data_IF_517364695066
#
_entry.id   IF_517364695066
#
_cell.length_a   1.000
_cell.length_b   1.000
_cell.length_c   1.000
_cell.angle_alpha   90.00
_cell.angle_beta   90.00
_cell.angle_gamma   90.00
#
_symmetry.space_group_name_H-M   'P 1'
#
loop_
_entity.id
_entity.type
_entity.pdbx_description
1 polymer ?
#
# COMPACT_ATOMS: atom_id res chain seq x y z
N UNK A 1 21.80 -19.54 21.81
CA UNK A 1 21.22 -18.98 20.85
C UNK A 1 20.00 -20.03 21.29
N UNK A 2 18.89 -19.59 22.63
CA UNK A 2 18.18 -20.85 22.93
C UNK A 2 16.93 -21.11 22.22
N UNK A 3 16.23 -22.62 22.14
CA UNK A 3 15.55 -22.88 21.06
C UNK A 3 14.08 -22.36 21.13
N UNK A 4 13.81 -21.53 22.13
CA UNK A 4 12.31 -20.51 22.98
C UNK A 4 12.71 -19.41 21.80
N UNK A 5 13.73 -18.80 21.29
CA UNK A 5 14.21 -17.58 20.94
C UNK A 5 13.71 -17.95 19.61
N UNK A 6 14.34 -18.91 19.09
CA UNK A 6 14.22 -19.47 17.63
C UNK A 6 12.44 -19.62 17.36
N UNK A 7 11.86 -20.39 18.39
CA UNK A 7 10.37 -20.53 18.01
C UNK A 7 9.54 -19.23 18.21
N UNK A 8 9.93 -18.51 18.96
CA UNK A 8 9.28 -16.63 18.84
C UNK A 8 9.55 -15.98 17.81
N UNK A 9 11.00 -16.14 17.50
CA UNK A 9 11.31 -15.80 15.89
C UNK A 9 10.53 -16.11 14.63
N UNK A 10 10.02 -17.54 14.93
CA UNK A 10 9.38 -18.37 13.84
C UNK A 10 8.23 -18.21 13.72
N UNK A 11 7.49 -17.76 15.01
CA UNK A 11 5.56 -17.51 15.29
C UNK A 11 5.67 -15.63 14.61
N UNK A 12 6.79 -14.96 14.94
CA UNK A 12 6.41 -13.90 14.63
C UNK A 12 6.77 -13.62 13.49
N UNK A 13 7.47 -14.45 12.51
CA UNK A 13 7.13 -14.49 11.10
C UNK A 13 6.30 -15.01 10.39
N UNK A 14 5.64 -15.93 11.53
CA UNK A 14 4.06 -16.56 10.42
C UNK A 14 3.03 -15.65 11.31
N UNK A 15 3.17 -14.79 11.93
CA UNK A 15 1.91 -13.58 12.14
C UNK A 15 2.41 -12.06 11.64
N UNK A 16 3.86 -12.15 10.97
CA UNK A 16 3.76 -10.85 10.12
C UNK A 16 3.20 -11.40 8.81
N UNK A 17 3.79 -12.32 8.25
CA UNK A 17 3.28 -13.15 7.23
C UNK A 17 1.44 -12.79 6.77
N UNK A 18 0.73 -13.75 8.16
CA UNK A 18 -0.79 -13.65 7.96
C UNK A 18 -0.93 -12.64 8.09
N UNK A 19 -0.96 -11.62 8.34
CA UNK A 19 -0.72 -10.25 8.24
C UNK A 19 -1.03 -9.37 7.36
N UNK A 20 0.31 -9.75 6.24
CA UNK A 20 0.71 -9.20 5.24
C UNK A 20 -0.45 -10.36 4.16
N UNK A 21 -0.31 -11.07 4.26
CA UNK A 21 -1.57 -11.55 3.73
C UNK A 21 -3.10 -11.62 3.88
N UNK A 22 -3.39 -11.20 5.23
CA UNK A 22 -4.55 -10.85 5.14
C UNK A 22 -4.75 -9.82 5.05
N UNK A 23 -4.12 -8.86 5.46
CA UNK A 23 -3.86 -7.35 4.86
C UNK A 23 -4.26 -7.00 3.62
N UNK A 24 -3.26 -7.17 2.46
CA UNK A 24 -3.29 -7.37 1.26
C UNK A 24 -4.75 -8.24 0.34
N UNK A 25 -5.14 -9.35 1.37
CA UNK A 25 -6.45 -9.91 0.86
C UNK A 25 -7.74 -8.52 1.42
N UNK A 26 -7.73 -8.30 2.47
CA UNK A 26 -8.47 -7.19 2.81
C UNK A 26 -8.66 -5.82 1.80
N UNK A 27 -7.24 -5.30 1.53
CA UNK A 27 -7.39 -4.29 0.31
C UNK A 27 -8.06 -4.54 -0.90
N UNK A 28 -7.91 -5.58 -1.29
CA UNK A 28 -7.86 -6.31 -2.52
C UNK A 28 -9.51 -6.24 -2.57
N UNK A 29 -10.33 -6.74 -1.44
CA UNK A 29 -12.06 -7.24 -1.60
C UNK A 29 -12.81 -5.61 -1.38
N UNK A 30 -12.39 -4.37 -0.94
CA UNK A 30 -12.75 -2.91 -0.78
C UNK A 30 -11.96 -1.79 -1.56
N UNK A 31 -10.82 -2.29 -1.98
CA UNK A 31 -10.15 -1.42 -3.31
C UNK A 31 -10.85 -0.92 -4.54
N UNK A 32 -11.78 -2.12 -4.64
CA UNK A 32 -12.37 -2.25 -6.38
C UNK A 32 -13.80 -1.13 -6.66
N UNK A 33 -14.49 -1.17 -5.67
CA UNK A 33 -15.11 0.35 -6.02
C UNK A 33 -14.89 1.66 -5.67
N UNK A 34 -13.81 2.00 -5.28
CA UNK A 34 -12.99 2.70 -4.55
C UNK A 34 -12.24 3.93 -5.25
N UNK A 35 -11.37 2.74 -6.21
CA UNK A 35 -10.52 3.14 -7.02
C UNK A 35 -11.07 3.83 -8.15
N UNK A 36 -12.00 3.77 -9.07
CA UNK A 36 -13.16 4.11 -9.87
C UNK A 36 -12.97 5.99 -9.81
N UNK A 37 -12.91 6.21 -8.14
CA UNK A 37 -13.39 7.86 -7.90
C UNK A 37 -11.32 8.53 -7.68
N UNK A 38 -10.52 7.37 -7.41
CA UNK A 38 -9.40 7.52 -7.00
C UNK A 38 -8.28 7.62 -8.22
N UNK A 39 -8.40 7.35 -9.67
CA UNK A 39 -8.19 7.65 -11.04
C UNK A 39 -8.46 8.57 -11.46
N UNK A 40 -9.68 9.14 -11.03
CA UNK A 40 -10.31 10.49 -11.30
C UNK A 40 -9.68 11.73 -10.26
N UNK A 41 -9.33 11.46 -9.15
CA UNK A 41 -8.81 12.73 -8.14
C UNK A 41 -7.21 12.70 -8.50
N UNK A 42 -6.86 11.37 -8.91
CA UNK A 42 -5.42 11.18 -8.89
C UNK A 42 -4.28 12.37 -10.15
N UNK A 43 -5.50 12.03 -11.42
CA UNK A 43 -4.95 13.04 -12.26
C UNK A 43 -5.80 14.53 -12.04
N UNK A 44 -6.42 14.82 -10.96
CA UNK A 44 -6.34 16.31 -10.46
C UNK A 44 -5.46 16.17 -9.66
N UNK A 45 -4.98 15.53 -9.00
CA UNK A 45 -3.76 15.44 -7.98
C UNK A 45 -2.38 16.16 -8.39
N UNK A 46 -2.17 15.08 -10.39
CA UNK A 46 -1.14 15.73 -10.68
C UNK A 46 -0.55 17.05 -11.38
N UNK A 47 -2.27 17.39 -11.18
CA UNK A 47 -2.35 19.24 -12.21
C UNK A 47 -2.27 19.69 -10.76
N UNK A 48 -2.98 20.09 -9.68
CA UNK A 48 -2.57 21.18 -8.62
C UNK A 48 -1.10 21.06 -8.25
N UNK A 49 -0.22 20.94 -8.57
CA UNK A 49 0.84 22.12 -8.58
C UNK A 49 1.45 22.25 -6.42
N UNK A 50 0.10 22.16 -5.04
CA UNK A 50 0.24 22.64 -4.07
C UNK A 50 0.15 21.35 -3.34
N UNK A 51 1.46 20.51 -3.14
CA UNK A 51 1.47 18.98 -2.18
C UNK A 51 1.15 19.70 -0.96
N UNK A 52 0.05 19.50 -0.57
CA UNK A 52 -0.54 19.93 0.51
C UNK A 52 1.32 19.42 1.88
N UNK A 53 1.55 20.05 2.76
CA UNK A 53 2.81 19.70 3.82
C UNK A 53 2.23 18.92 4.89
N UNK A 54 2.54 17.30 5.08
CA UNK A 54 1.87 17.09 6.28
C UNK A 54 2.65 17.08 7.88
N UNK A 55 2.01 17.17 8.68
CA UNK A 55 2.69 17.80 10.21
C UNK A 55 1.89 16.40 11.19
N UNK A 56 2.88 16.08 11.79
CA UNK A 56 2.54 15.22 13.58
C UNK A 56 2.76 16.36 14.56
N UNK A 57 1.79 16.90 15.27
CA UNK A 57 1.41 17.16 16.32
C UNK A 57 2.25 15.97 17.24
N UNK A 58 2.91 16.95 18.67
CA UNK A 58 3.81 16.25 19.50
C UNK A 58 3.10 15.26 20.27
N UNK A 59 1.38 15.32 20.46
CA UNK A 59 0.34 14.65 21.06
C UNK A 59 0.34 13.72 20.35
N UNK A 60 -0.27 13.82 18.66
CA UNK A 60 -0.13 12.80 17.91
C UNK A 60 0.89 11.87 17.68
N UNK A 61 2.32 12.71 17.72
CA UNK A 61 3.54 11.33 17.78
C UNK A 61 3.38 10.60 18.83
N UNK A 62 3.02 11.21 20.44
CA UNK A 62 2.74 10.62 21.40
C UNK A 62 1.98 9.10 21.46
N UNK A 63 0.43 9.70 20.59
CA UNK A 63 -0.66 9.04 20.71
C UNK A 63 -0.32 7.47 19.57
N UNK A 64 0.83 8.02 18.82
CA UNK A 64 1.11 6.78 17.86
C UNK A 64 1.89 5.64 18.51
N UNK A 65 2.71 6.48 18.96
CA UNK A 65 3.74 5.11 20.17
C UNK A 65 2.82 4.62 21.54
N UNK A 66 1.66 4.79 21.54
CA UNK A 66 0.59 4.51 22.23
C UNK A 66 -0.98 3.81 22.62
N UNK A 67 -1.00 3.91 21.11
CA UNK A 67 -2.10 3.05 20.09
C UNK A 67 -2.26 2.88 19.01
N UNK A 68 -1.23 3.30 18.38
CA UNK A 68 -1.20 2.56 16.57
C UNK A 68 0.08 1.62 16.51
N UNK A 69 1.48 2.33 16.95
CA UNK A 69 2.20 1.37 16.78
C UNK A 69 2.76 0.98 15.35
N UNK A 70 4.31 0.38 15.18
CA UNK A 70 4.99 -0.01 16.22
C UNK A 70 5.57 1.36 16.47
N UNK A 71 6.07 0.78 17.94
CA UNK A 71 7.00 2.35 18.34
C UNK A 71 8.06 2.62 17.56
N UNK A 72 7.84 3.90 17.12
CA UNK A 72 8.95 4.61 15.91
C UNK A 72 9.07 5.78 16.22
N UNK A 73 10.47 6.44 15.94
CA UNK A 73 10.78 7.76 15.74
C UNK A 73 10.23 8.53 15.21
N UNK A 74 9.61 10.00 15.53
CA UNK A 74 9.25 11.13 14.64
C UNK A 74 9.69 11.55 13.44
N UNK A 75 10.64 11.14 13.44
CA UNK A 75 12.06 11.28 12.57
C UNK A 75 11.42 10.13 11.05
N UNK A 76 11.39 9.31 11.29
CA UNK A 76 10.60 7.97 10.11
C UNK A 76 9.07 8.33 10.38
N UNK A 77 7.95 8.61 11.21
CA UNK A 77 7.18 8.46 11.15
C UNK A 77 6.30 9.41 10.09
N UNK A 78 7.03 10.74 10.19
CA UNK A 78 6.71 11.44 9.54
C UNK A 78 6.83 12.10 8.01
N UNK A 79 8.26 11.62 7.53
CA UNK A 79 8.35 11.55 6.12
C UNK A 79 7.43 10.30 5.53
N UNK A 80 7.86 8.80 6.49
CA UNK A 80 6.80 7.98 6.20
C UNK A 80 5.21 8.56 5.32
N UNK A 81 4.58 8.95 6.40
CA UNK A 81 2.95 9.58 6.36
C UNK A 81 2.74 10.54 4.98
N UNK A 82 4.08 11.72 5.28
CA UNK A 82 4.11 12.33 3.78
C UNK A 82 4.51 11.91 2.57
N UNK A 83 5.22 10.73 2.55
CA UNK A 83 5.30 10.50 1.60
C UNK A 83 3.82 9.13 0.71
N UNK A 84 3.42 8.55 1.89
CA UNK A 84 1.88 7.76 1.27
C UNK A 84 1.08 9.30 1.24
N UNK A 85 1.04 10.07 1.72
CA UNK A 85 0.08 11.41 1.08
C UNK A 85 0.30 12.14 0.35
N UNK A 86 1.78 12.03 -0.41
CA UNK A 86 2.47 12.25 -1.82
C UNK A 86 2.26 11.56 -3.14
N UNK A 87 2.53 10.22 -2.43
CA UNK A 87 2.04 8.87 -3.42
C UNK A 87 1.03 8.61 -3.84
N UNK A 88 0.51 8.03 -2.65
CA UNK A 88 -0.77 7.46 -2.20
C UNK A 88 -1.89 8.08 -1.61
N UNK A 89 -2.54 9.37 -1.91
CA UNK A 89 -2.95 9.92 -1.35
C UNK A 89 -5.00 9.65 -1.19
N UNK A 90 -5.11 8.51 -1.76
CA UNK A 90 -6.18 7.85 -1.90
C UNK A 90 -6.25 6.94 -0.41
N UNK A 91 -4.91 6.16 -0.09
CA UNK A 91 -5.20 5.73 1.43
C UNK A 91 -5.92 6.45 3.19
N UNK A 92 -5.71 7.77 2.45
CA UNK A 92 -6.40 9.24 3.39
C UNK A 92 -8.04 8.75 3.04
N UNK A 93 -8.60 8.15 3.72
CA UNK A 93 -10.28 8.66 3.65
C UNK A 93 -10.82 9.71 4.66
N UNK A 94 -11.55 10.63 4.25
CA UNK A 94 -12.30 11.74 5.04
C UNK A 94 -13.67 10.98 5.96
N UNK A 95 -13.53 10.33 6.81
CA UNK A 95 -15.32 9.94 7.37
C UNK A 95 -15.72 11.12 7.87
N UNK A 96 -15.39 12.23 8.45
CA UNK A 96 -15.90 13.76 8.47
C UNK A 96 -15.06 14.74 8.08
N UNK A 97 -15.31 16.39 8.54
CA UNK A 97 -14.75 17.31 8.62
C UNK A 97 -12.95 17.03 9.21
N UNK A 98 -13.06 16.45 10.39
CA UNK A 98 -11.97 16.41 11.10
C UNK A 98 -11.51 14.87 11.49
N UNK A 99 -11.76 14.38 10.88
CA UNK A 99 -11.54 12.60 11.37
C UNK A 99 -11.42 11.78 10.01
N UNK A 100 -10.20 11.54 9.91
CA UNK A 100 -9.68 10.64 9.05
C UNK A 100 -8.90 9.29 8.96
N UNK A 101 -9.24 8.16 8.14
CA UNK A 101 -8.53 7.22 8.29
C UNK A 101 -7.62 6.49 7.18
N UNK A 102 -6.59 5.99 7.58
CA UNK A 102 -5.42 5.64 6.89
C UNK A 102 -5.52 4.08 6.65
N UNK A 103 -5.39 3.67 5.33
CA UNK A 103 -5.39 2.44 5.11
C UNK A 103 -6.84 2.04 6.04
N UNK A 104 -8.02 2.58 5.81
CA UNK A 104 -9.32 2.10 6.40
C UNK A 104 -9.05 1.21 7.82
N UNK A 105 -8.34 1.44 8.86
CA UNK A 105 -7.71 0.76 10.12
C UNK A 105 -7.46 2.25 10.94
N UNK A 106 -6.29 2.91 10.93
CA UNK A 106 -5.58 3.89 11.55
C UNK A 106 -6.18 4.91 11.28
N UNK A 107 -7.03 5.23 12.68
CA UNK A 107 -8.05 6.43 12.34
C UNK A 107 -7.40 7.71 13.30
N UNK A 108 -7.75 9.00 12.48
CA UNK A 108 -6.88 10.41 13.52
C UNK A 108 -7.89 11.73 13.58
N UNK A 109 -7.38 12.51 14.20
CA UNK A 109 -7.49 13.86 13.79
C UNK A 109 -6.94 14.33 13.31
N UNK A 110 -7.19 15.44 12.23
CA UNK A 110 -6.64 16.09 11.19
C UNK A 110 -6.87 18.03 11.96
N UNK A 111 -6.40 18.59 11.72
CA UNK A 111 -6.61 19.98 11.42
C UNK A 111 -6.24 20.26 9.80
N UNK A 112 -6.99 20.68 9.05
CA UNK A 112 -6.80 20.85 7.75
C UNK A 112 -6.43 22.82 7.34
N UNK A 113 -5.42 23.15 6.61
CA UNK A 113 -5.37 24.62 6.01
C UNK A 113 -5.13 24.49 4.73
N UNK A 114 -5.49 25.42 4.16
CA UNK A 114 -5.13 25.58 2.36
C UNK A 114 -3.51 25.01 1.63
N UNK A 115 -2.45 25.04 3.41
CA UNK A 115 -1.53 24.52 2.92
C UNK A 115 -0.42 23.51 3.55
N UNK A 116 -1.36 23.29 4.90
CA UNK A 116 -1.24 22.30 5.63
C UNK A 116 -2.03 21.08 6.15
N UNK A 117 -1.83 19.76 6.19
CA UNK A 117 -2.61 18.88 7.13
C UNK A 117 -1.74 18.48 8.19
N UNK A 118 -2.20 18.81 9.09
CA UNK A 118 -1.38 18.68 10.95
C UNK A 118 -2.31 17.88 11.46
N UNK A 119 -1.98 16.05 11.90
CA UNK A 119 -2.61 15.49 12.34
C UNK A 119 -2.63 15.82 14.02
N UNK A 120 -3.42 16.11 14.45
CA UNK A 120 -3.92 16.40 15.72
C UNK A 120 -3.49 15.61 16.74
N UNK A 121 -4.46 14.04 16.49
CA UNK A 121 -3.91 12.82 17.41
C UNK A 121 -4.42 11.55 17.02
N UNK A 122 -3.83 10.57 17.45
CA UNK A 122 -4.13 9.49 16.80
C UNK A 122 -5.38 8.32 17.71
N UNK A 123 -6.19 8.05 17.15
CA UNK A 123 -7.14 7.62 17.80
C UNK A 123 -6.86 6.16 18.22
N UNK A 124 -6.55 5.46 17.22
CA UNK A 124 -5.68 3.87 17.18
C UNK A 124 -6.16 3.17 15.63
N UNK A 125 -5.91 1.74 16.09
CA UNK A 125 -6.13 0.94 14.96
C UNK A 125 -7.90 0.34 15.27
N UNK A 126 -8.65 0.62 14.60
CA UNK A 126 -9.71 -0.21 14.37
C UNK A 126 -9.73 -1.18 14.97
N UNK A 127 -8.66 -2.11 14.05
CA UNK A 127 -8.52 -4.02 13.68
C UNK A 127 -8.13 -4.37 15.19
N UNK A 128 -7.36 -3.05 16.59
CA UNK A 128 -7.23 -3.18 17.59
C UNK A 128 -7.73 -3.21 18.66
N UNK A 129 -8.67 -2.41 18.37
CA UNK A 129 -9.93 -1.41 19.19
C UNK A 129 -11.20 -1.58 18.05
N UNK A 130 -12.19 -2.11 18.09
CA UNK A 130 -13.51 -2.16 17.55
C UNK A 130 -14.04 -1.06 18.16
N UNK A 131 -14.15 -0.36 19.04
CA UNK A 131 -15.16 0.33 19.82
C UNK A 131 -15.24 1.36 18.44
N UNK A 132 -13.86 1.74 18.01
CA UNK A 132 -13.39 2.54 17.13
C UNK A 132 -14.14 2.59 15.90
N UNK A 133 -15.00 1.97 15.41
CA UNK A 133 -16.02 1.51 14.54
C UNK A 133 -17.08 2.53 14.37
N UNK A 134 -17.62 2.77 15.54
CA UNK A 134 -18.88 3.70 16.09
C UNK A 134 -18.24 4.86 16.23
N UNK A 135 -18.29 5.67 15.12
CA UNK A 135 -17.48 6.96 15.23
C UNK A 135 -18.55 7.82 15.90
N UNK A 136 -19.94 7.95 16.06
CA UNK A 136 -20.63 9.01 16.95
C UNK A 136 -20.36 8.70 18.60
N UNK A 137 -20.03 7.23 18.77
CA UNK A 137 -19.75 7.32 20.23
C UNK A 137 -18.58 7.69 20.83
N UNK A 138 -16.94 7.36 19.83
CA UNK A 138 -15.69 8.12 19.01
C UNK A 138 -16.10 9.58 19.57
N UNK A 139 -17.01 10.04 18.54
CA UNK A 139 -17.40 11.84 18.88
C UNK A 139 -17.41 12.35 20.12
N UNK A 140 -18.65 11.55 20.67
CA UNK A 140 -19.16 11.50 22.10
C UNK A 140 -18.30 11.90 23.25
N UNK A 141 -17.42 10.85 22.68
CA UNK A 141 -16.41 10.70 23.88
C UNK A 141 -14.97 11.65 23.98
N UNK A 142 -14.70 12.24 22.65
CA UNK A 142 -13.69 13.44 22.58
C UNK A 142 -13.98 14.44 23.23
N UNK A 143 -15.72 14.83 22.71
CA UNK A 143 -16.04 16.20 23.56
C UNK A 143 -16.37 16.10 24.16
N UNK A 144 -17.00 15.10 24.91
CA UNK A 144 -17.50 15.83 26.55
C UNK A 144 -17.16 14.57 27.31
N UNK A 145 -16.34 13.82 27.32
CA UNK A 145 -15.99 12.93 28.10
C UNK A 145 -14.18 12.58 28.32
N UNK A 146 -13.42 13.26 29.09
CA UNK A 146 -11.83 13.37 29.49
C UNK A 146 -11.57 11.81 30.06
N UNK A 147 -11.22 10.62 29.25
CA UNK A 147 -10.38 9.90 29.84
C UNK A 147 -11.30 8.52 29.88
N UNK A 148 -12.59 8.18 29.99
CA UNK A 148 -13.29 6.98 30.59
C UNK A 148 -12.75 5.75 29.71
N UNK A 149 -12.68 5.39 28.37
CA UNK A 149 -12.09 4.91 27.83
C UNK A 149 -10.93 4.83 27.46
N UNK A 150 -9.70 3.48 27.81
CA UNK A 150 -8.99 3.26 27.67
C UNK A 150 -8.53 2.86 26.19
N UNK A 151 -7.85 3.31 25.38
CA UNK A 151 -7.74 3.13 24.30
C UNK A 151 -6.10 2.69 23.98
N UNK A 152 -5.17 3.04 25.37
CA UNK A 152 -4.04 2.48 25.21
C UNK A 152 -4.09 1.13 24.90
N UNK A 153 -2.86 0.54 23.90
CA UNK A 153 -2.59 -0.93 23.93
C UNK A 153 -1.29 -1.24 24.46
N UNK A 154 -1.32 -2.35 24.19
CA UNK A 154 0.08 -3.00 25.75
C UNK A 154 1.02 -3.13 24.50
N UNK A 155 2.40 -2.99 25.08
CA UNK A 155 3.70 -2.86 24.23
C UNK A 155 3.68 -3.96 23.67
N UNK A 156 3.66 -4.50 23.93
CA UNK A 156 3.80 -5.74 23.16
C UNK A 156 2.47 -6.05 21.77
N UNK A 157 1.22 -5.85 22.56
CA UNK A 157 0.48 -5.28 21.09
C UNK A 157 0.99 -4.66 20.01
N UNK A 158 1.89 -3.00 20.35
CA UNK A 158 2.29 -2.33 19.60
C UNK A 158 3.44 -2.66 18.64
N UNK A 159 4.35 -3.29 19.61
CA UNK A 159 5.48 -4.21 18.97
C UNK A 159 5.05 -5.01 17.70
N UNK A 160 4.15 -5.54 17.80
CA UNK A 160 3.32 -6.61 16.81
C UNK A 160 3.07 -5.76 15.79
N UNK A 161 2.92 -4.54 15.66
CA UNK A 161 2.25 -4.03 14.46
C UNK A 161 3.12 -3.13 13.47
N UNK A 162 2.87 -3.64 12.46
CA UNK A 162 3.76 -2.71 11.26
C UNK A 162 3.37 -1.29 11.14
N UNK A 163 4.15 -0.38 10.27
CA UNK A 163 4.25 0.38 9.89
C UNK A 163 3.29 0.53 8.23
N UNK A 164 2.71 1.36 8.08
CA UNK A 164 2.07 1.20 6.54
C UNK A 164 3.35 1.43 5.48
N UNK A 165 3.02 0.33 4.77
CA UNK A 165 3.38 -0.33 3.62
C UNK A 165 4.07 0.92 2.68
N UNK A 166 4.85 1.17 2.05
CA UNK A 166 5.38 1.71 0.97
C UNK A 166 5.64 1.13 -0.46
N UNK A 167 4.88 1.41 -1.38
CA UNK A 167 5.01 0.29 -2.68
C UNK A 167 6.45 0.82 -3.30
N UNK A 168 8.06 0.33 -3.39
CA UNK A 168 9.49 0.64 -3.47
C UNK A 168 9.07 1.22 -5.19
N UNK A 169 7.94 0.61 -5.80
CA UNK A 169 8.13 1.06 -7.15
C UNK A 169 6.54 1.58 -7.76
N UNK A 170 6.38 2.56 -8.49
CA UNK A 170 4.96 2.74 -8.95
C UNK A 170 4.70 2.91 -10.07
N UNK A 171 3.78 2.28 -11.02
CA UNK A 171 4.15 3.05 -12.40
C UNK A 171 2.78 3.02 -12.86
N UNK A 172 2.33 3.93 -14.06
CA UNK A 172 0.93 4.16 -14.46
C UNK A 172 1.11 3.80 -16.05
N UNK A 173 0.03 2.98 -16.48
CA UNK A 173 0.08 3.20 -18.16
C UNK A 173 -1.23 3.33 -18.57
N UNK A 174 -1.58 4.20 -19.34
CA UNK A 174 -2.89 4.71 -19.78
C UNK A 174 -3.10 3.72 -21.24
N UNK A 175 -4.05 3.56 -21.66
CA UNK A 175 -4.35 2.64 -22.85
C UNK A 175 -5.78 3.51 -23.39
N UNK A 176 -6.15 3.33 -24.32
CA UNK A 176 -7.03 3.62 -24.93
C UNK A 176 -8.48 3.75 -24.31
N UNK A 177 -9.03 3.01 -23.79
CA UNK A 177 -10.17 2.50 -22.52
C UNK A 177 -9.28 2.06 -21.17
N UNK A 178 -8.05 2.05 -20.83
CA UNK A 178 -7.97 1.46 -19.55
C UNK A 178 -7.01 2.19 -19.31
N UNK A 179 -6.60 2.29 -18.24
CA UNK A 179 -5.29 2.73 -17.53
C UNK A 179 -4.99 1.79 -16.14
N UNK A 180 -3.64 1.78 -16.09
CA UNK A 180 -3.29 0.59 -15.16
C UNK A 180 -2.49 1.50 -14.58
N UNK A 181 -2.52 0.78 -13.25
CA UNK A 181 -2.06 1.07 -12.36
C UNK A 181 -0.55 -0.19 -11.58
N UNK A 182 0.55 0.15 -11.13
CA UNK A 182 1.15 -1.35 -11.02
C UNK A 182 2.26 -0.63 -9.30
N UNK A 183 1.83 -1.57 -8.69
CA UNK A 183 2.53 -1.32 -7.12
C UNK A 183 3.49 -2.21 -6.69
N UNK A 184 4.95 -1.95 -6.58
CA UNK A 184 5.90 -2.92 -6.56
C UNK A 184 6.34 -3.14 -4.46
N UNK A 185 5.66 -4.24 -4.01
CA UNK A 185 6.44 -3.75 -2.71
C UNK A 185 7.00 -5.42 -2.50
N UNK A 186 8.50 -4.83 -1.94
CA UNK A 186 9.01 -6.03 -1.78
C UNK A 186 8.49 -6.53 -0.09
N UNK A 187 8.66 -7.90 -0.41
CA UNK A 187 8.32 -8.44 1.12
C UNK A 187 9.55 -9.23 1.58
N UNK A 188 9.81 -8.58 2.67
CA UNK A 188 11.31 -8.68 3.42
C UNK A 188 10.63 -10.74 3.75
N UNK A 189 11.60 -11.40 3.27
CA UNK A 189 11.44 -13.01 3.87
C UNK A 189 11.13 -13.99 3.10
N UNK A 190 12.34 -14.29 2.02
CA UNK A 190 12.34 -14.77 1.10
C UNK A 190 11.49 -15.33 0.27
N UNK A 191 10.21 -14.42 0.44
CA UNK A 191 8.71 -14.43 -0.24
C UNK A 191 8.94 -13.51 -1.76
N UNK A 192 8.71 -13.90 -2.88
CA UNK A 192 8.81 -13.23 -3.73
C UNK A 192 7.54 -12.04 -3.69
N UNK A 193 8.63 -10.92 -4.51
CA UNK A 193 7.82 -9.89 -4.44
C UNK A 193 6.29 -9.62 -5.13
N UNK A 194 5.47 -9.11 -4.94
CA UNK A 194 4.38 -8.99 -5.09
C UNK A 194 4.23 -7.48 -5.94
N UNK A 195 3.56 -7.59 -6.49
CA UNK A 195 3.15 -6.57 -8.27
C UNK A 195 1.39 -6.19 -7.60
N UNK A 196 0.96 -5.28 -6.80
CA UNK A 196 -0.31 -5.16 -7.19
C UNK A 196 -0.95 -4.33 -8.21
N UNK A 197 -1.87 -4.71 -9.04
CA UNK A 197 -2.45 -4.24 -10.04
C UNK A 197 -3.75 -3.95 -10.41
N UNK A 198 -4.07 -2.39 -10.47
CA UNK A 198 -5.26 -2.01 -10.49
C UNK A 198 -5.82 -1.55 -11.62
N UNK A 199 -7.06 -1.69 -12.19
CA UNK A 199 -7.45 -1.61 -13.86
C UNK A 199 -8.42 -0.73 -13.99
N UNK A 200 -8.44 0.39 -14.09
CA UNK A 200 -9.70 1.14 -14.41
C UNK A 200 -9.86 0.95 -15.41
N UNK A 201 -11.21 0.63 -16.27
CA UNK A 201 -11.43 0.48 -17.40
C UNK A 201 -12.69 2.13 -17.46
N UNK A 202 -12.61 2.69 -18.65
CA UNK A 202 -13.14 4.17 -18.37
C UNK A 202 -14.60 4.05 -18.98
N UNK A 203 -14.76 3.04 -20.56
CA UNK A 203 -16.21 3.09 -20.83
C UNK A 203 -16.92 2.33 -19.94
N UNK A 204 -16.60 0.83 -18.83
CA UNK A 204 -17.26 0.64 -17.77
C UNK A 204 -17.58 1.38 -17.13
N UNK A 205 -17.01 2.32 -16.49
CA UNK A 205 -17.05 2.94 -15.47
C UNK A 205 -16.20 2.23 -14.19
N UNK A 206 -15.53 1.02 -14.62
CA UNK A 206 -15.64 0.32 -13.29
C UNK A 206 -14.16 -0.18 -13.12
N UNK A 207 -13.65 -0.50 -12.34
CA UNK A 207 -12.25 -0.91 -11.53
C UNK A 207 -12.03 -2.51 -11.22
N UNK A 208 -10.62 -2.94 -11.97
CA UNK A 208 -10.77 -4.57 -11.27
C UNK A 208 -9.13 -3.96 -11.00
N UNK A 209 -8.89 -4.68 -9.39
CA UNK A 209 -7.68 -5.18 -8.90
C UNK A 209 -6.98 -6.64 -8.55
N UNK A 210 -6.00 -6.98 -9.08
CA UNK A 210 -5.11 -8.15 -9.16
C UNK A 210 -3.46 -8.20 -8.73
N UNK A 211 -3.35 -9.26 -7.74
CA UNK A 211 -1.51 -9.70 -7.84
C UNK A 211 -1.21 -10.39 -9.46
N UNK A 212 -0.08 -10.00 -9.57
CA UNK A 212 1.00 -10.38 -9.99
C UNK A 212 2.02 -11.03 -9.65
N UNK A 213 1.81 -12.46 -9.55
CA UNK A 213 2.88 -13.48 -8.94
C UNK A 213 4.03 -13.59 -9.75
N UNK A 214 5.00 -13.23 -9.73
CA UNK A 214 6.41 -13.86 -10.65
C UNK A 214 6.63 -15.18 -10.71
N UNK A 215 6.08 -16.28 -9.66
CA UNK A 215 6.80 -17.14 -9.75
C UNK A 215 5.61 -18.18 -10.73
N UNK A 216 4.24 -17.48 -10.83
CA UNK A 216 3.69 -18.12 -11.13
C UNK A 216 2.90 -17.61 -12.61
N UNK A 217 3.85 -18.27 -13.46
CA UNK A 217 3.58 -17.43 -15.32
C UNK A 217 2.50 -18.31 -15.63
N UNK A 218 1.76 -19.05 -15.10
CA UNK A 218 0.21 -19.44 -15.49
C UNK A 218 -0.70 -18.54 -14.89
N UNK A 219 -0.72 -17.37 -14.27
CA UNK A 219 -1.72 -16.97 -13.91
C UNK A 219 -2.52 -16.07 -14.74
N UNK A 220 -3.56 -15.64 -14.83
CA UNK A 220 -4.73 -14.82 -15.12
C UNK A 220 -3.69 -14.06 -16.42
N UNK A 221 -4.18 -13.78 -17.40
CA UNK A 221 -3.83 -13.28 -18.89
C UNK A 221 -3.49 -11.65 -18.57
N UNK A 222 -2.51 -11.39 -18.40
CA UNK A 222 -1.59 -9.87 -18.15
C UNK A 222 -2.04 -8.87 -19.52
N UNK A 223 -2.45 -8.06 -19.32
CA UNK A 223 -2.95 -7.15 -20.14
C UNK A 223 -0.70 -6.84 -20.84
N UNK A 224 -1.17 -6.38 -22.36
CA UNK A 224 0.69 -6.13 -23.27
C UNK A 224 0.71 -5.17 -22.25
N UNK A 225 0.19 -4.18 -22.01
CA UNK A 225 0.87 -2.90 -21.68
C UNK A 225 1.31 -2.64 -19.95
N UNK A 226 1.08 -4.06 -19.10
CA UNK A 226 1.58 -4.42 -18.03
C UNK A 226 2.29 -5.50 -18.49
N UNK A 227 2.77 -6.57 -19.35
CA UNK A 227 3.78 -7.04 -19.73
C UNK A 227 4.93 -6.23 -20.57
N UNK A 228 4.56 -4.84 -21.04
CA UNK A 228 5.90 -3.96 -21.41
C UNK A 228 6.32 -3.20 -20.42
N UNK A 229 5.27 -3.10 -19.22
CA UNK A 229 6.37 -2.68 -17.67
C UNK A 229 7.37 -3.37 -17.23
N UNK A 230 6.76 -4.58 -16.75
CA UNK A 230 7.48 -5.48 -16.40
C UNK A 230 8.82 -6.17 -17.24
N UNK A 231 8.21 -5.80 -18.52
CA UNK A 231 9.82 -6.07 -18.95
C UNK A 231 10.70 -4.79 -19.18
N UNK A 232 9.82 -3.51 -18.61
CA UNK A 232 10.87 -2.46 -18.51
C UNK A 232 11.63 -2.49 -16.79
N UNK A 233 10.93 -3.33 -15.93
CA UNK A 233 11.78 -3.47 -14.56
C UNK A 233 12.30 -5.03 -14.52
N UNK A 234 12.52 -5.83 -15.62
CA UNK A 234 13.63 -6.55 -15.98
C UNK A 234 12.99 -7.92 -15.40
N UNK A 235 12.18 -7.95 -15.51
CA UNK A 235 11.50 -8.97 -14.85
C UNK A 235 11.30 -10.11 -16.32
N UNK A 236 12.10 -10.29 -16.82
CA UNK A 236 12.69 -11.08 -17.98
C UNK A 236 12.20 -12.53 -17.82
N UNK A 237 12.95 -13.22 -17.03
CA UNK A 237 12.45 -14.91 -16.73
C UNK A 237 10.83 -15.15 -16.76
N UNK A 238 9.90 -14.31 -15.74
CA UNK A 238 8.94 -14.56 -15.69
C UNK A 238 7.89 -14.01 -16.79
N UNK A 239 8.56 -13.24 -18.02
CA UNK A 239 8.10 -13.07 -18.90
C UNK A 239 8.37 -14.09 -20.03
N UNK A 240 9.26 -14.50 -20.45
CA UNK A 240 9.54 -15.79 -20.84
C UNK A 240 8.46 -16.93 -20.86
N UNK A 241 8.56 -17.53 -19.16
CA UNK A 241 7.89 -18.53 -19.00
C UNK A 241 6.28 -18.33 -19.15
N UNK A 242 6.31 -17.23 -18.84
CA UNK A 242 4.36 -16.77 -18.72
C UNK A 242 3.73 -16.95 -20.59
N UNK A 243 5.21 -16.32 -21.55
CA UNK A 243 4.60 -16.52 -23.12
C UNK A 243 4.82 -17.50 -23.05
N UNK A 244 5.32 -18.80 -22.85
CA UNK A 244 5.14 -20.47 -22.84
C UNK A 244 4.17 -20.87 -23.30
N UNK A 245 3.52 -20.30 -22.10
CA UNK A 245 2.03 -21.30 -21.30
C UNK A 245 0.99 -20.02 -22.56
N UNK A 246 0.97 -18.48 -22.66
CA UNK A 246 -0.01 -17.71 -23.11
C UNK A 246 0.00 -17.79 -24.87
N UNK A 247 1.37 -17.88 -25.44
CA UNK A 247 1.56 -17.12 -27.15
C UNK A 247 3.22 -17.35 -27.05
N UNK A 248 2.70 -18.85 -27.86
CA UNK A 248 4.43 -19.28 -28.11
C UNK A 248 4.76 -18.86 -29.35
N UNK A 249 4.10 -17.94 -30.38
CA UNK A 249 4.89 -17.25 -31.29
C UNK A 249 5.41 -15.91 -30.58
N UNK A 250 5.05 -15.67 -29.88
CA UNK A 250 5.39 -13.91 -29.17
C UNK A 250 6.77 -14.53 -28.59
N UNK A 251 6.93 -15.68 -28.02
CA UNK A 251 7.72 -16.39 -27.20
C UNK A 251 9.48 -15.56 -28.01
N UNK A 252 8.93 -16.78 -29.46
CA UNK A 252 10.22 -16.10 -30.53
C UNK A 252 10.95 -15.09 -30.48
N UNK A 253 9.96 -14.06 -30.44
CA UNK A 253 10.15 -12.75 -30.85
C UNK A 253 10.25 -11.53 -29.75
N UNK A 254 10.74 -12.17 -28.31
CA UNK A 254 10.97 -11.82 -27.24
C UNK A 254 12.19 -12.68 -26.95
N UNK A 255 12.88 -13.59 -27.12
CA UNK A 255 14.06 -14.55 -27.11
C UNK A 255 14.94 -13.86 -27.89
N UNK A 256 14.78 -13.71 -29.35
CA UNK A 256 15.83 -12.91 -30.63
C UNK A 256 15.90 -11.42 -29.54
N UNK A 257 15.01 -10.46 -29.28
CA UNK A 257 15.55 -9.57 -28.43
C UNK A 257 16.18 -9.78 -27.30
N UNK A 258 16.06 -10.10 -26.40
CA UNK A 258 16.70 -10.80 -25.26
C UNK A 258 18.32 -10.89 -25.63
N UNK A 259 18.33 -11.56 -26.58
CA UNK A 259 19.40 -12.30 -26.99
C UNK A 259 20.48 -11.12 -27.41
N UNK A 260 19.68 -10.63 -28.31
CA UNK A 260 20.24 -8.89 -28.89
C UNK A 260 20.97 -8.09 -28.02
N UNK A 261 20.31 -8.08 -26.67
CA UNK A 261 20.54 -7.12 -25.41
C UNK A 261 21.79 -7.58 -24.91
N UNK A 262 22.24 -8.49 -24.59
CA UNK A 262 23.13 -9.77 -24.19
C UNK A 262 24.02 -9.68 -25.20
N UNK A 263 24.01 -9.37 -25.98
CA UNK A 263 25.24 -9.08 -27.01
C UNK A 263 25.99 -7.73 -27.29
N UNK A 264 24.66 -7.01 -27.30
CA UNK A 264 24.92 -5.30 -26.87
C UNK A 264 25.67 -5.57 -25.65
N UNK A 265 25.44 -5.84 -24.70
CA UNK A 265 25.96 -5.52 -23.34
C UNK A 265 27.17 -6.35 -23.06
N UNK A 266 27.54 -7.60 -23.80
CA UNK A 266 28.76 -8.41 -24.07
C UNK A 266 29.60 -7.39 -24.92
N UNK A 267 29.19 -7.07 -25.87
CA UNK A 267 30.09 -5.71 -26.73
C UNK A 267 30.76 -4.57 -26.21
N UNK A 268 30.38 -4.15 -24.41
CA UNK A 268 31.04 -3.49 -24.07
C UNK A 268 31.90 -3.38 -22.86
N UNK A 269 32.24 -4.84 -22.83
CA UNK A 269 33.04 -5.56 -21.61
C UNK A 269 34.19 -5.41 -22.52
#
# INVERSE_FOLDING_TARGET
MDEISLNMIANLKIAKQKYAETFLYALNVKYQSQLDTYARQFKHAQRSKRSKTLHISAHAYERWNTRVGPIVEKSTLQPLLSSILMLQPWRFRKMNENIWVLDEDILFVVDLTSEQMKIVTFLGRISLNPVLQNLRAVYSYVNNEHDRIDLQQQLEQLQLQALPILPKRIAYVEGSNSTYWLEYFEVDFDEEPVIYCSVYNSVQGKTEAYYIYLSNPQQRPLHRKVLNLLYKWGYYEFLRDYYEHFDQAKMHNIAMKMQRKVQKRLQYI
#
